data_IF_524312099272
#
_entry.id   IF_524312099272
#
_cell.length_a   1.000
_cell.length_b   1.000
_cell.length_c   1.000
_cell.angle_alpha   90.00
_cell.angle_beta   90.00
_cell.angle_gamma   90.00
#
_symmetry.space_group_name_H-M   'P 1'
#
loop_
_entity.id
_entity.type
_entity.pdbx_description
1 polymer ?
#
# COMPACT_ATOMS: atom_id res chain seq x y z
N UNK A 1 -6.24 18.44 8.39
CA UNK A 1 -7.86 18.45 7.96
C UNK A 1 -7.84 17.11 6.72
N UNK A 2 -8.39 16.76 7.20
CA UNK A 2 -8.83 14.93 6.61
C UNK A 2 -9.50 15.50 5.26
N UNK A 3 -8.90 15.16 4.14
CA UNK A 3 -9.33 15.21 2.94
C UNK A 3 -10.79 14.42 2.38
N UNK A 4 -11.01 13.65 2.97
CA UNK A 4 -12.16 12.83 2.80
C UNK A 4 -12.84 12.65 4.12
N UNK A 5 -13.63 13.18 4.85
CA UNK A 5 -14.56 12.94 6.00
C UNK A 5 -15.39 11.92 5.36
N UNK A 6 -16.62 11.99 4.71
CA UNK A 6 -17.81 11.04 4.37
C UNK A 6 -16.98 9.83 4.21
N UNK A 7 -16.18 9.41 3.66
CA UNK A 7 -15.80 7.86 3.32
C UNK A 7 -15.73 7.14 5.14
N UNK A 8 -14.94 7.90 5.64
CA UNK A 8 -14.96 7.36 7.16
C UNK A 8 -16.18 6.99 7.78
N UNK A 9 -16.81 8.01 7.81
CA UNK A 9 -18.46 7.69 8.38
C UNK A 9 -19.22 6.38 7.93
N UNK A 10 -19.11 6.73 6.25
CA UNK A 10 -19.74 5.71 5.50
C UNK A 10 -18.80 4.11 5.78
N UNK A 11 -17.57 3.93 6.36
CA UNK A 11 -17.23 2.47 6.48
C UNK A 11 -18.05 2.62 7.34
N UNK A 12 -17.92 3.63 9.05
CA UNK A 12 -18.24 3.16 10.19
C UNK A 12 -19.98 2.78 9.67
N UNK A 13 -20.53 3.35 9.08
CA UNK A 13 -22.14 3.00 9.00
C UNK A 13 -22.14 1.71 8.37
N UNK A 14 -21.71 0.91 7.67
CA UNK A 14 -21.99 0.09 6.59
C UNK A 14 -20.67 -1.41 7.05
N UNK A 15 -20.10 -0.52 8.11
CA UNK A 15 -19.03 -2.25 8.55
C UNK A 15 -19.76 -3.62 8.37
N UNK A 16 -20.83 -3.98 8.77
CA UNK A 16 -21.53 -4.94 8.59
C UNK A 16 -21.65 -5.91 7.26
N UNK A 17 -21.48 -4.87 6.01
CA UNK A 17 -21.62 -4.77 4.93
C UNK A 17 -20.30 -5.28 4.10
N UNK A 18 -19.20 -5.16 5.04
CA UNK A 18 -17.74 -5.07 3.95
C UNK A 18 -16.92 -5.99 4.61
N UNK A 19 -15.98 -6.66 3.94
CA UNK A 19 -15.39 -7.80 4.56
C UNK A 19 -13.70 -7.04 4.80
N UNK A 20 -13.45 -5.87 3.70
CA UNK A 20 -12.53 -5.66 3.94
C UNK A 20 -12.43 -4.06 3.45
N UNK A 21 -11.45 -3.18 4.43
CA UNK A 21 -11.32 -1.88 4.23
C UNK A 21 -10.01 -1.64 3.57
N UNK A 22 -9.71 -0.70 2.54
CA UNK A 22 -8.36 -0.21 1.96
C UNK A 22 -8.73 1.49 2.00
N UNK A 23 -8.25 1.62 3.32
CA UNK A 23 -7.76 3.37 3.29
C UNK A 23 -6.72 3.91 2.40
N UNK A 24 -6.77 4.52 2.00
CA UNK A 24 -5.53 5.46 0.98
C UNK A 24 -4.38 6.43 2.14
N UNK A 25 -3.96 5.80 2.74
CA UNK A 25 -2.99 6.72 3.42
C UNK A 25 -1.12 6.53 2.98
N UNK A 26 -1.01 5.14 2.32
CA UNK A 26 0.27 5.50 2.17
C UNK A 26 0.79 5.41 0.96
N UNK A 27 2.21 5.77 0.72
CA UNK A 27 2.85 5.93 -0.68
C UNK A 27 4.12 5.13 -0.06
N UNK A 28 4.85 4.33 -0.98
CA UNK A 28 6.07 3.79 -0.73
C UNK A 28 7.36 4.77 -2.02
N UNK A 29 8.37 5.65 -1.68
CA UNK A 29 8.98 6.75 -2.43
C UNK A 29 10.25 5.89 -2.14
N UNK A 30 11.30 7.05 -3.25
CA UNK A 30 12.52 7.05 -2.83
C UNK A 30 12.85 8.31 -2.96
N UNK A 31 13.59 8.55 -1.31
CA UNK A 31 14.56 9.26 -0.94
C UNK A 31 15.95 9.32 -1.60
N UNK A 32 16.83 10.87 -0.90
CA UNK A 32 18.03 10.82 -0.80
C UNK A 32 18.95 9.37 0.22
N UNK A 33 18.41 8.68 0.68
CA UNK A 33 18.69 8.17 1.74
C UNK A 33 18.33 6.30 1.43
N UNK A 34 17.27 6.27 0.62
CA UNK A 34 16.77 4.85 0.20
C UNK A 34 15.35 4.84 0.41
N UNK A 35 14.60 4.09 0.58
CA UNK A 35 13.33 4.03 0.51
C UNK A 35 12.61 4.07 1.94
N UNK A 36 11.28 4.78 1.65
CA UNK A 36 10.78 5.67 2.84
C UNK A 36 9.33 5.14 2.58
N UNK A 37 8.31 4.83 3.24
CA UNK A 37 6.94 4.94 3.26
C UNK A 37 6.37 5.68 4.48
N UNK A 38 6.09 6.54 3.40
CA UNK A 38 5.08 7.90 3.43
C UNK A 38 3.68 7.94 3.64
N UNK A 39 3.04 8.96 4.78
CA UNK A 39 1.62 9.18 4.83
C UNK A 39 1.43 8.30 6.42
N UNK A 40 1.88 7.94 7.08
CA UNK A 40 1.53 7.26 8.32
C UNK A 40 0.82 8.24 9.62
N UNK A 41 1.16 10.02 9.06
CA UNK A 41 0.39 10.98 9.74
C UNK A 41 -0.97 10.99 9.20
N UNK A 42 -1.31 10.17 8.23
CA UNK A 42 -3.12 10.11 8.04
C UNK A 42 -3.57 9.02 8.54
N UNK A 43 -2.98 7.81 8.75
CA UNK A 43 -3.58 6.50 9.58
C UNK A 43 -4.56 7.50 10.73
N UNK A 44 -5.57 6.80 11.02
CA UNK A 44 -6.46 7.14 12.15
C UNK A 44 -6.66 6.15 12.73
N UNK A 45 -5.87 5.76 13.95
CA UNK A 45 -5.69 4.89 14.95
C UNK A 45 -7.44 5.08 15.83
N UNK A 46 -8.07 6.09 15.55
CA UNK A 46 -9.09 6.04 16.53
C UNK A 46 -10.38 5.49 15.69
N UNK A 47 -10.17 5.76 14.36
CA UNK A 47 -10.96 5.30 13.62
C UNK A 47 -11.13 3.75 13.20
N UNK A 48 -9.78 2.96 13.28
CA UNK A 48 -9.34 2.04 13.58
C UNK A 48 -9.56 1.18 14.85
N UNK A 49 -9.89 1.80 15.39
CA UNK A 49 -10.57 0.92 17.03
C UNK A 49 -12.19 1.21 16.70
N UNK A 50 -12.58 2.22 16.14
CA UNK A 50 -14.16 2.40 16.09
C UNK A 50 -14.35 1.26 15.00
N UNK A 51 -13.70 0.76 14.36
CA UNK A 51 -14.34 0.07 13.16
C UNK A 51 -14.29 -1.23 13.49
N UNK A 52 -13.13 -2.11 14.59
CA UNK A 52 -12.49 -2.96 15.38
C UNK A 52 -14.37 -3.16 16.01
N UNK A 53 -14.34 -2.16 17.13
CA UNK A 53 -15.43 -2.46 18.04
C UNK A 53 -17.22 -2.73 17.35
N UNK A 54 -17.25 -2.55 16.33
CA UNK A 54 -18.85 -2.82 15.69
C UNK A 54 -18.69 -3.59 14.37
N UNK A 55 -17.46 -4.29 13.92
CA UNK A 55 -17.56 -5.12 13.11
C UNK A 55 -16.58 -5.96 12.74
N UNK A 56 -16.13 -6.72 11.85
CA UNK A 56 -15.02 -7.70 11.40
C UNK A 56 -14.31 -7.02 10.48
N UNK A 57 -14.45 -6.65 9.59
CA UNK A 57 -13.72 -5.77 8.17
C UNK A 57 -12.43 -5.97 8.28
N UNK A 58 -11.68 -6.80 7.68
CA UNK A 58 -10.28 -6.03 7.88
C UNK A 58 -9.94 -4.99 7.28
N UNK A 59 -8.50 -4.66 8.06
CA UNK A 59 -8.13 -3.46 7.34
C UNK A 59 -6.99 -3.48 6.86
N UNK A 60 -6.70 -3.46 5.92
CA UNK A 60 -5.97 -3.78 4.66
C UNK A 60 -5.63 -2.37 3.84
N UNK A 61 -4.64 -1.61 4.27
CA UNK A 61 -4.04 -0.27 3.77
C UNK A 61 -3.60 -0.18 2.39
N UNK A 62 -3.68 0.73 1.80
CA UNK A 62 -3.24 0.71 0.19
C UNK A 62 -2.04 1.33 0.38
N UNK A 63 -1.09 0.80 -0.22
CA UNK A 63 0.32 1.09 -0.13
C UNK A 63 0.86 1.38 -1.86
N UNK A 64 1.14 2.56 -1.96
CA UNK A 64 1.12 2.95 -3.39
C UNK A 64 2.74 2.85 -4.37
N UNK A 65 2.92 2.11 -4.58
CA UNK A 65 4.49 2.03 -5.32
C UNK A 65 4.90 3.03 -6.33
N UNK A 66 5.43 4.05 -5.35
CA UNK A 66 5.96 5.73 -6.48
C UNK A 66 7.35 5.42 -7.27
N UNK A 67 7.93 4.62 -6.65
CA UNK A 67 9.55 4.47 -6.85
C UNK A 67 9.15 3.93 -8.84
N UNK A 68 10.50 3.96 -8.99
CA UNK A 68 11.13 3.23 -10.67
C UNK A 68 11.36 2.49 -10.40
N UNK A 69 10.37 1.37 -11.43
CA UNK A 69 10.25 -0.04 -11.07
C UNK A 69 11.71 -0.57 -11.51
N UNK A 70 12.43 -0.59 -12.40
CA UNK A 70 13.52 -0.73 -12.60
C UNK A 70 14.86 -0.29 -11.41
N UNK A 71 14.59 0.87 -10.00
CA UNK A 71 15.27 0.85 -9.06
C UNK A 71 14.24 0.09 -8.28
N UNK A 72 13.63 -0.54 -7.93
CA UNK A 72 13.43 -1.60 -7.14
C UNK A 72 13.63 -2.89 -7.29
N UNK A 73 13.44 -2.86 -8.66
CA UNK A 73 13.54 -3.93 -9.40
C UNK A 73 14.73 -4.95 -9.40
N UNK A 74 15.58 -4.08 -9.95
CA UNK A 74 17.47 -4.13 -10.20
C UNK A 74 18.45 -5.02 -8.83
N UNK A 75 17.57 -4.50 -7.83
CA UNK A 75 18.41 -5.03 -6.61
C UNK A 75 17.63 -5.38 -5.86
N UNK A 76 17.94 -6.95 -4.96
CA UNK A 76 17.42 -7.61 -3.78
C UNK A 76 17.54 -7.60 -3.05
N UNK A 77 18.30 -5.90 -1.89
CA UNK A 77 18.26 -5.05 -1.52
C UNK A 77 17.53 -4.25 -1.10
N UNK A 78 17.06 -3.78 -2.30
CA UNK A 78 15.61 -2.72 -2.45
C UNK A 78 14.30 -3.72 -2.04
N UNK A 79 14.20 -4.75 -2.64
CA UNK A 79 12.91 -5.25 -2.39
C UNK A 79 12.32 -5.84 -0.57
N UNK A 80 13.55 -6.13 0.28
CA UNK A 80 13.92 -6.88 1.24
C UNK A 80 13.81 -5.77 2.53
N UNK A 81 13.92 -4.28 2.26
CA UNK A 81 13.95 -2.97 2.34
C UNK A 81 12.22 -2.38 2.69
N UNK A 82 11.84 -2.81 1.37
CA UNK A 82 10.57 -2.33 0.82
C UNK A 82 9.83 -3.20 1.64
N UNK A 83 9.82 -4.82 2.09
CA UNK A 83 8.99 -5.41 2.94
C UNK A 83 9.31 -5.42 3.88
N UNK A 84 10.37 -5.23 4.96
CA UNK A 84 10.80 -4.53 6.47
C UNK A 84 9.95 -3.50 6.80
N UNK A 85 10.29 -2.52 5.70
CA UNK A 85 9.03 -1.07 5.97
C UNK A 85 7.60 -1.41 6.43
N UNK A 86 7.40 -2.17 5.15
CA UNK A 86 6.02 -2.79 5.26
C UNK A 86 5.21 -3.34 6.07
N UNK A 87 6.10 -4.35 6.66
CA UNK A 87 5.84 -5.00 7.77
C UNK A 87 6.10 -4.61 8.92
N UNK A 88 6.62 -3.83 9.24
CA UNK A 88 7.53 -3.08 10.53
C UNK A 88 5.59 -1.99 10.78
N UNK A 89 5.39 -1.50 9.60
CA UNK A 89 4.32 -0.83 9.53
C UNK A 89 2.79 -1.43 10.64
N UNK A 90 2.48 -2.87 9.42
CA UNK A 90 1.85 -3.41 9.37
C UNK A 90 1.63 -4.14 10.75
N UNK A 91 2.79 -4.44 11.91
CA UNK A 91 2.92 -5.33 12.76
C UNK A 91 2.51 -3.62 13.83
N UNK A 92 2.83 -2.40 14.10
CA UNK A 92 2.85 -1.41 14.61
C UNK A 92 1.20 -0.80 14.67
N UNK A 93 0.84 -1.01 13.38
CA UNK A 93 -0.86 -0.39 13.48
C UNK A 93 -1.99 -1.07 13.62
N UNK A 94 -1.26 -2.72 13.81
CA UNK A 94 -1.99 -4.11 13.97
C UNK A 94 -3.06 -4.21 12.24
N UNK A 95 -2.78 -3.89 11.17
CA UNK A 95 -3.20 -3.79 10.17
C UNK A 95 -3.14 -5.57 9.73
N UNK A 96 -4.41 -6.35 9.20
CA UNK A 96 -4.83 -7.34 8.46
C UNK A 96 -4.17 -7.57 7.59
N UNK A 97 -2.88 -6.94 6.67
CA UNK A 97 -2.25 -7.01 5.45
C UNK A 97 -2.46 -5.39 4.59
N UNK A 98 -2.32 -6.03 3.63
CA UNK A 98 -2.29 -4.84 2.30
C UNK A 98 -2.95 -4.59 1.15
N UNK A 99 -3.41 -3.57 0.62
CA UNK A 99 -3.14 -3.76 -1.01
C UNK A 99 -1.68 -3.15 -1.44
N UNK A 100 -0.98 -4.06 -2.24
CA UNK A 100 0.37 -3.32 -2.51
C UNK A 100 -0.41 -2.57 -4.36
N UNK A 101 -0.07 -1.16 -5.09
CA UNK A 101 -0.73 -0.83 -6.14
C UNK A 101 0.53 -0.24 -6.62
N UNK A 102 0.76 -0.85 -7.82
CA UNK A 102 1.79 0.07 -8.58
C UNK A 102 1.21 0.14 -9.96
N UNK A 103 0.27 -0.07 -10.75
CA UNK A 103 -0.29 0.16 -11.84
C UNK A 103 -0.26 1.36 -12.48
N UNK A 104 0.03 2.15 -11.79
CA UNK A 104 -0.07 3.85 -12.68
C UNK A 104 1.13 3.72 -12.94
N UNK A 105 2.49 3.50 -12.30
CA UNK A 105 3.59 3.23 -12.55
C UNK A 105 4.19 3.05 -13.82
N UNK A 106 3.61 1.41 -13.83
CA UNK A 106 3.75 0.55 -14.67
C UNK A 106 3.09 1.13 -16.11
N UNK A 107 1.85 1.90 -16.47
CA UNK A 107 1.35 2.30 -17.17
C UNK A 107 2.23 3.41 -17.86
N UNK A 108 2.77 3.97 -16.86
CA UNK A 108 3.52 5.80 -17.13
C UNK A 108 4.76 5.11 -17.46
N UNK A 109 5.35 4.36 -17.24
CA UNK A 109 7.01 4.13 -17.87
C UNK A 109 6.83 3.17 -19.10
N UNK A 110 5.27 2.79 -19.39
CA UNK A 110 5.49 1.61 -20.92
C UNK A 110 5.60 0.98 -20.83
N UNK A 111 6.36 0.45 -19.62
CA UNK A 111 6.30 -1.19 -18.92
C UNK A 111 5.27 -2.42 -19.93
N UNK A 112 4.33 -2.28 -20.27
CA UNK A 112 3.62 -3.04 -20.80
C UNK A 112 3.87 -3.29 -22.13
N UNK A 113 3.95 -1.88 -23.18
CA UNK A 113 4.80 -1.75 -24.52
C UNK A 113 5.93 -2.45 -25.03
N UNK A 114 6.83 -2.24 -23.29
CA UNK A 114 8.49 -2.74 -23.67
C UNK A 114 8.42 -4.28 -23.40
N UNK A 115 8.99 -4.96 -24.31
CA UNK A 115 8.83 -6.65 -24.31
C UNK A 115 9.85 -7.07 -23.83
N UNK A 116 11.14 -6.40 -23.00
CA UNK A 116 12.00 -6.64 -21.71
C UNK A 116 11.40 -6.56 -20.70
N UNK A 117 10.83 -5.28 -19.83
CA UNK A 117 10.00 -5.44 -19.67
C UNK A 117 8.85 -5.79 -19.01
N UNK A 118 8.42 -5.99 -19.90
CA UNK A 118 7.02 -6.92 -19.80
C UNK A 118 7.73 -8.30 -19.60
N UNK A 119 8.69 -8.62 -20.06
CA UNK A 119 9.82 -10.41 -19.52
C UNK A 119 10.15 -10.36 -18.05
N UNK A 120 10.43 -9.23 -17.86
CA UNK A 120 11.06 -9.17 -16.10
C UNK A 120 9.55 -8.91 -15.03
N UNK A 121 9.08 -8.47 -15.56
CA UNK A 121 7.48 -8.23 -14.73
C UNK A 121 6.98 -9.96 -14.83
N UNK A 122 6.77 -10.47 -15.92
CA UNK A 122 6.06 -11.90 -15.80
C UNK A 122 7.32 -12.99 -15.29
N UNK A 123 8.76 -12.84 -15.22
CA UNK A 123 9.56 -13.89 -14.70
C UNK A 123 8.80 -13.66 -12.64
N UNK A 124 8.53 -12.61 -12.33
CA UNK A 124 8.48 -12.56 -10.97
C UNK A 124 6.82 -12.92 -10.68
N UNK A 125 5.86 -13.63 -11.35
CA UNK A 125 5.22 -14.50 -11.18
C UNK A 125 5.23 -15.94 -11.25
N UNK A 126 6.81 -16.57 -11.15
CA UNK A 126 6.65 -17.89 -10.74
C UNK A 126 7.70 -18.32 -10.14
N UNK A 127 8.22 -17.63 -9.26
CA UNK A 127 8.88 -17.90 -8.03
C UNK A 127 8.16 -17.72 -6.41
#
# INVERSE_FOLDING_TARGET
MCRNSRGYEMAKRFNSKLTHLSPVWYDLNSDRNGLVLEGRHNADSQWISDLRKKGNALIIPRVVLETIPMELLGKKKNWNRAIDLIVTECKEMEYDGIVLDSWSRWVAYGVLHDPEMRSMAKLQRRR
#
